data_IF_455439503472
#
_entry.id   IF_455439503472
#
_cell.length_a   1.000
_cell.length_b   1.000
_cell.length_c   1.000
_cell.angle_alpha   90.00
_cell.angle_beta   90.00
_cell.angle_gamma   90.00
#
_symmetry.space_group_name_H-M   'P 1'
#
loop_
_entity.id
_entity.type
_entity.pdbx_description
1 polymer ?
#
# COMPACT_ATOMS: atom_id res chain seq x y z
N UNK A 1 -31.48 -38.21 -40.49
CA UNK A 1 -30.49 -37.60 -39.62
C UNK A 1 -31.02 -37.09 -38.26
N UNK A 2 -30.47 -37.81 -37.55
CA UNK A 2 -31.01 -38.27 -35.68
C UNK A 2 -30.53 -36.74 -35.01
N UNK A 3 -31.89 -36.05 -34.50
CA UNK A 3 -31.50 -35.45 -33.54
C UNK A 3 -31.06 -36.81 -32.10
N UNK A 4 -30.24 -36.02 -31.09
CA UNK A 4 -30.30 -36.26 -29.70
C UNK A 4 -28.74 -35.53 -29.70
N UNK A 5 -28.63 -35.15 -27.95
CA UNK A 5 -27.90 -35.02 -27.12
C UNK A 5 -27.08 -33.84 -26.92
N UNK A 6 -26.87 -32.57 -26.56
CA UNK A 6 -25.92 -32.00 -25.40
C UNK A 6 -26.35 -31.53 -24.61
N UNK A 7 -27.20 -32.32 -23.76
CA UNK A 7 -28.00 -32.01 -22.49
C UNK A 7 -26.51 -33.05 -21.50
N UNK A 8 -25.46 -32.51 -21.34
CA UNK A 8 -24.98 -33.10 -20.10
C UNK A 8 -23.76 -32.71 -20.06
N UNK A 9 -23.73 -31.13 -19.40
CA UNK A 9 -22.19 -30.46 -19.01
C UNK A 9 -22.54 -29.47 -18.29
N UNK A 10 -22.88 -29.50 -17.06
CA UNK A 10 -23.08 -28.89 -15.96
C UNK A 10 -22.60 -29.69 -14.84
N UNK A 11 -21.81 -28.97 -14.01
CA UNK A 11 -21.95 -29.04 -12.95
C UNK A 11 -20.34 -30.10 -12.17
N UNK A 12 -19.04 -29.45 -12.95
CA UNK A 12 -17.73 -29.33 -12.38
C UNK A 12 -16.74 -28.03 -12.12
N UNK A 13 -17.04 -27.24 -12.66
CA UNK A 13 -16.40 -25.76 -11.96
C UNK A 13 -16.35 -25.14 -10.94
N UNK A 14 -17.47 -25.75 -10.10
CA UNK A 14 -17.05 -24.90 -8.61
C UNK A 14 -16.12 -24.59 -7.64
N UNK A 15 -14.83 -25.62 -7.38
CA UNK A 15 -14.35 -25.69 -6.37
C UNK A 15 -13.31 -25.49 -6.31
N UNK A 16 -12.53 -24.63 -7.39
CA UNK A 16 -10.86 -24.75 -7.42
C UNK A 16 -10.56 -23.20 -7.38
N UNK A 17 -11.36 -21.90 -7.36
CA UNK A 17 -11.57 -20.86 -7.48
C UNK A 17 -10.75 -19.60 -6.21
N UNK A 18 -11.50 -20.26 -5.09
CA UNK A 18 -11.55 -19.83 -4.34
C UNK A 18 -9.98 -19.94 -3.21
N UNK A 19 -9.07 -20.44 -3.04
CA UNK A 19 -7.71 -20.32 -2.96
C UNK A 19 -6.93 -19.20 -2.96
N UNK A 20 -6.61 -18.36 -4.20
CA UNK A 20 -5.57 -17.82 -3.87
C UNK A 20 -6.09 -16.28 -4.23
N UNK A 21 -6.99 -15.60 -3.88
CA UNK A 21 -7.77 -14.53 -3.64
C UNK A 21 -7.67 -13.74 -2.52
N UNK A 22 -7.10 -14.56 -1.40
CA UNK A 22 -6.90 -14.01 -0.01
C UNK A 22 -5.51 -14.01 0.58
N UNK A 23 -4.50 -14.79 -0.36
CA UNK A 23 -3.15 -14.72 -0.06
C UNK A 23 -2.56 -13.50 -0.06
N UNK A 24 -2.94 -11.97 -1.28
CA UNK A 24 -2.64 -11.14 -1.14
C UNK A 24 -2.87 -10.41 0.34
N UNK A 25 -3.95 -10.64 1.08
CA UNK A 25 -3.77 -10.02 1.76
C UNK A 25 -3.34 -10.78 3.77
N UNK A 26 -2.37 -11.78 3.59
CA UNK A 26 -1.86 -12.30 4.60
C UNK A 26 -0.59 -11.37 4.40
N UNK A 27 -0.64 -10.70 5.86
CA UNK A 27 0.26 -10.17 6.54
C UNK A 27 1.75 -10.53 6.92
N UNK A 28 2.97 -10.74 6.35
CA UNK A 28 3.81 -11.63 6.36
C UNK A 28 4.99 -10.58 7.55
N UNK A 29 5.14 -11.71 8.70
CA UNK A 29 5.74 -10.74 10.09
C UNK A 29 7.40 -10.31 9.57
N UNK A 30 7.97 -9.28 9.55
CA UNK A 30 9.33 -9.08 9.17
C UNK A 30 10.58 -10.40 10.06
N UNK A 31 11.38 -10.45 9.87
CA UNK A 31 11.97 -12.11 10.42
C UNK A 31 12.77 -11.69 11.94
N UNK A 32 12.40 -12.20 12.50
CA UNK A 32 13.20 -11.82 14.31
C UNK A 32 14.61 -11.34 13.97
N UNK A 33 15.33 -10.72 14.50
CA UNK A 33 16.57 -10.12 14.74
C UNK A 33 17.18 -9.89 13.46
N UNK A 34 16.23 -9.47 12.18
CA UNK A 34 16.58 -9.06 10.96
C UNK A 34 16.43 -7.62 10.75
N UNK A 35 17.60 -7.20 10.50
CA UNK A 35 17.72 -6.14 10.21
C UNK A 35 16.56 -4.98 9.46
N UNK A 36 16.32 -3.87 9.81
CA UNK A 36 15.31 -3.39 8.54
C UNK A 36 16.31 -2.88 7.55
N UNK A 37 15.94 -2.89 6.03
CA UNK A 37 16.64 -2.03 5.20
C UNK A 37 16.90 -0.67 5.64
N UNK A 38 18.27 0.01 5.56
CA UNK A 38 17.81 1.28 5.65
C UNK A 38 17.30 2.58 5.17
N UNK A 39 15.85 3.45 5.10
CA UNK A 39 15.67 4.28 4.40
C UNK A 39 15.54 5.49 5.05
N UNK A 40 15.98 6.50 4.87
CA UNK A 40 16.25 7.63 5.36
C UNK A 40 15.77 8.79 3.56
N UNK A 41 15.56 9.91 3.81
CA UNK A 41 15.21 10.54 3.36
C UNK A 41 14.77 12.44 3.18
N UNK A 42 14.36 12.94 2.56
CA UNK A 42 13.68 14.20 2.88
C UNK A 42 12.36 15.00 2.11
N UNK A 43 11.27 14.55 3.08
CA UNK A 43 9.91 14.97 2.78
C UNK A 43 9.66 16.62 1.53
N UNK A 44 8.69 16.40 1.39
CA UNK A 44 8.01 17.44 0.55
C UNK A 44 8.16 19.20 1.71
N UNK A 45 8.41 19.00 2.78
CA UNK A 45 8.17 20.24 3.13
C UNK A 45 9.82 20.11 4.05
N UNK A 46 10.63 19.83 3.72
CA UNK A 46 12.02 19.85 4.17
C UNK A 46 12.63 19.17 5.15
N UNK A 47 11.56 18.03 5.75
CA UNK A 47 11.78 17.48 7.36
C UNK A 47 12.39 16.33 6.21
N UNK A 48 14.14 15.82 7.32
CA UNK A 48 14.77 15.20 7.12
C UNK A 48 14.18 13.43 8.09
N UNK A 49 14.33 12.66 7.03
CA UNK A 49 13.16 11.38 7.98
C UNK A 49 14.28 10.06 7.70
N UNK A 50 15.04 9.34 8.98
CA UNK A 50 15.52 8.10 9.43
C UNK A 50 15.12 7.14 10.08
N UNK A 51 14.71 6.43 9.37
CA UNK A 51 13.85 4.85 10.22
C UNK A 51 14.67 4.11 11.69
N UNK A 52 15.77 4.64 11.22
CA UNK A 52 16.80 4.23 12.53
C UNK A 52 16.45 5.34 14.00
N UNK A 53 15.78 6.70 13.39
CA UNK A 53 15.67 7.17 14.49
C UNK A 53 14.23 7.11 15.05
N UNK A 54 13.34 6.17 14.36
CA UNK A 54 11.99 5.96 14.73
C UNK A 54 11.62 5.14 15.74
N UNK A 55 12.69 4.21 16.05
CA UNK A 55 12.77 3.21 16.99
C UNK A 55 11.84 3.42 18.15
N UNK A 56 11.09 2.58 18.88
CA UNK A 56 9.95 2.15 19.57
C UNK A 56 8.97 3.08 18.95
N UNK A 57 8.20 3.58 17.95
CA UNK A 57 7.56 4.35 17.62
C UNK A 57 6.87 3.43 16.22
N UNK A 58 5.59 3.11 16.26
CA UNK A 58 4.89 2.73 14.71
C UNK A 58 5.30 3.52 14.11
N UNK A 59 5.60 2.89 13.07
CA UNK A 59 5.80 3.11 11.55
C UNK A 59 5.07 2.68 10.36
N UNK A 60 4.07 3.17 9.61
CA UNK A 60 3.32 2.75 8.25
C UNK A 60 4.87 3.05 6.98
N UNK A 61 5.38 2.42 6.09
CA UNK A 61 5.62 2.35 5.16
C UNK A 61 4.99 2.02 4.14
N UNK A 62 4.42 3.53 3.31
CA UNK A 62 3.83 3.15 2.08
C UNK A 62 4.74 3.40 0.85
N UNK A 63 4.76 2.54 0.17
CA UNK A 63 5.68 2.81 -1.32
C UNK A 63 4.42 2.99 -2.71
N UNK A 64 4.58 4.34 -3.19
CA UNK A 64 3.48 4.52 -3.87
C UNK A 64 4.10 5.57 -5.09
N UNK A 65 3.19 5.81 -5.82
CA UNK A 65 3.23 6.89 -7.28
C UNK A 65 2.20 7.30 -7.76
N UNK A 66 1.91 8.34 -8.50
CA UNK A 66 0.89 8.78 -9.45
C UNK A 66 0.55 7.88 -10.54
N UNK A 67 1.27 7.30 -11.08
CA UNK A 67 0.87 6.29 -11.70
C UNK A 67 -0.05 5.01 -11.08
N UNK A 68 0.58 5.22 -9.78
CA UNK A 68 -0.33 3.89 -9.48
C UNK A 68 -1.88 3.82 -9.25
N UNK A 69 -2.72 3.49 -9.62
CA UNK A 69 -3.95 3.69 -9.30
C UNK A 69 -4.50 3.44 -7.91
N UNK A 70 -4.45 1.78 -7.43
CA UNK A 70 -4.71 1.63 -6.13
C UNK A 70 -3.88 2.02 -5.53
N UNK A 71 -3.04 3.09 -5.42
CA UNK A 71 -1.75 3.57 -4.23
C UNK A 71 -2.70 5.05 -3.81
N UNK A 72 -3.05 5.08 -5.05
CA UNK A 72 -4.03 6.96 -4.76
C UNK A 72 -5.31 6.51 -4.16
N UNK A 73 -6.32 5.44 -4.84
CA UNK A 73 -7.36 4.93 -4.01
C UNK A 73 -7.49 4.70 -2.73
N UNK A 74 -6.02 4.42 -1.80
CA UNK A 74 -5.55 4.28 -0.63
C UNK A 74 -5.31 5.46 0.27
N UNK A 75 -4.81 6.37 -0.09
CA UNK A 75 -4.21 7.88 0.31
C UNK A 75 -4.88 8.21 1.04
N UNK A 76 -6.38 8.61 1.02
CA UNK A 76 -7.05 9.23 1.86
C UNK A 76 -7.39 8.61 3.14
N UNK A 77 -7.10 7.02 3.27
CA UNK A 77 -7.53 5.95 4.16
C UNK A 77 -5.99 6.60 5.21
N UNK A 78 -4.77 6.17 4.39
CA UNK A 78 -3.85 6.86 4.81
C UNK A 78 -3.61 7.83 5.96
N UNK A 79 -4.09 8.92 5.15
CA UNK A 79 -4.02 9.98 5.50
C UNK A 79 -5.26 10.19 6.84
N UNK A 80 -6.61 9.84 7.19
CA UNK A 80 -7.05 10.11 7.96
C UNK A 80 -6.65 8.96 9.26
N UNK A 81 -6.04 7.82 8.87
CA UNK A 81 -5.19 6.82 9.81
C UNK A 81 -4.13 7.66 10.71
N UNK A 82 -3.27 8.41 9.92
CA UNK A 82 -2.33 9.53 10.53
C UNK A 82 -2.98 10.40 11.29
N UNK A 83 -4.23 11.18 11.04
CA UNK A 83 -4.78 12.50 11.71
C UNK A 83 -5.85 11.32 13.20
N UNK A 84 -5.62 10.55 12.96
CA UNK A 84 -6.45 9.28 13.97
C UNK A 84 -5.63 8.95 14.97
N UNK A 85 -4.34 8.91 14.73
CA UNK A 85 -3.43 8.26 15.45
C UNK A 85 -2.51 9.48 15.80
N UNK A 86 -2.45 10.65 15.18
CA UNK A 86 -1.75 11.38 15.85
C UNK A 86 -0.16 11.38 15.72
N UNK A 87 0.72 12.05 17.07
CA UNK A 87 2.02 11.16 17.12
C UNK A 87 2.57 10.09 17.33
N UNK A 88 1.11 9.06 17.53
CA UNK A 88 1.42 7.55 18.29
C UNK A 88 1.65 6.85 16.66
N UNK A 89 1.56 7.37 15.56
CA UNK A 89 1.91 6.76 14.28
C UNK A 89 2.26 7.82 13.62
N UNK A 90 3.88 7.34 12.71
CA UNK A 90 4.19 7.94 11.55
C UNK A 90 3.73 7.11 10.43
N UNK A 91 3.39 7.54 9.54
CA UNK A 91 3.08 7.47 8.21
C UNK A 91 4.06 8.01 7.15
N UNK A 92 4.92 7.14 6.55
CA UNK A 92 6.17 7.39 5.25
C UNK A 92 5.38 7.20 4.48
N UNK A 93 4.81 8.14 3.57
CA UNK A 93 4.60 7.73 2.32
C UNK A 93 5.66 8.12 0.95
N UNK A 94 6.60 6.64 0.62
CA UNK A 94 7.55 6.90 -0.56
C UNK A 94 7.42 6.78 -1.86
N UNK A 95 7.58 7.89 -2.12
CA UNK A 95 7.16 7.90 -3.70
C UNK A 95 8.29 7.27 -4.38
N UNK A 96 8.00 6.38 -5.45
CA UNK A 96 8.75 5.48 -6.40
C UNK A 96 8.80 5.77 -7.51
N UNK A 97 10.16 5.65 -8.38
CA UNK A 97 10.68 5.79 -9.48
C UNK A 97 10.03 6.69 -10.43
N UNK A 98 9.44 8.25 -9.92
CA UNK A 98 8.86 9.44 -10.14
C UNK A 98 10.00 10.70 -9.79
N UNK A 99 9.92 11.72 -10.59
CA UNK A 99 10.15 12.67 -10.04
C UNK A 99 9.17 13.66 -9.07
N UNK A 100 9.58 13.82 -7.67
CA UNK A 100 9.64 14.58 -6.67
C UNK A 100 8.28 15.45 -6.72
N UNK A 101 8.73 16.59 -8.05
CA UNK A 101 7.59 17.59 -8.78
C UNK A 101 6.31 16.51 -9.16
N UNK A 102 6.16 15.88 -9.62
CA UNK A 102 5.34 14.85 -10.24
C UNK A 102 3.98 14.43 -8.46
N UNK A 103 5.12 14.26 -7.88
CA UNK A 103 4.70 13.90 -6.19
C UNK A 103 3.52 14.62 -5.73
N UNK A 104 4.69 16.02 -5.85
CA UNK A 104 3.90 17.30 -4.79
C UNK A 104 2.78 17.88 -4.97
N UNK A 105 2.75 17.83 -6.76
CA UNK A 105 1.61 18.25 -7.10
C UNK A 105 0.26 17.61 -7.20
N UNK A 106 0.72 16.08 -7.03
CA UNK A 106 -0.27 15.34 -6.55
C UNK A 106 -0.71 15.60 -5.32
N UNK A 107 -0.09 15.58 -4.68
CA UNK A 107 0.09 15.28 -2.96
C UNK A 107 -0.88 17.02 -2.53
N UNK A 108 -0.57 17.91 -3.46
CA UNK A 108 -1.05 19.16 -3.07
C UNK A 108 -2.52 19.03 -3.37
N UNK A 109 -2.92 18.88 -4.87
CA UNK A 109 -3.76 18.61 -5.78
C UNK A 109 -4.88 17.93 -4.75
N UNK A 110 -4.50 16.72 -3.81
CA UNK A 110 -5.39 15.64 -3.58
C UNK A 110 -5.68 16.82 -1.64
N UNK A 111 -4.78 17.37 -0.94
CA UNK A 111 -5.20 17.74 0.04
C UNK A 111 -4.53 16.98 1.11
N UNK A 112 -3.30 16.41 0.39
CA UNK A 112 -2.97 15.11 1.64
C UNK A 112 -1.60 15.82 2.57
N UNK A 113 -1.82 15.84 3.47
CA UNK A 113 -0.98 16.93 4.58
C UNK A 113 -0.25 16.04 5.97
N UNK A 114 -1.05 15.09 6.16
CA UNK A 114 -0.55 13.94 6.96
C UNK A 114 0.43 12.68 7.00
N UNK A 115 0.54 12.84 5.23
CA UNK A 115 1.64 11.76 5.05
C UNK A 115 2.97 12.56 4.80
N UNK A 116 4.20 11.93 4.95
CA UNK A 116 5.55 12.49 5.20
C UNK A 116 6.59 11.52 4.07
#
# INVERSE_FOLDING_TARGET
>A
MRMLTRRRVLAVIAAAATGPALAQFEAKPWPPGRALPPLAGTDLNGQAWNLAELKGRPVLVNFWATWCAPCKEEMPTLQTLAELEGERLVVLAVNVREQASRAARFVQSAGLTQLH
#
